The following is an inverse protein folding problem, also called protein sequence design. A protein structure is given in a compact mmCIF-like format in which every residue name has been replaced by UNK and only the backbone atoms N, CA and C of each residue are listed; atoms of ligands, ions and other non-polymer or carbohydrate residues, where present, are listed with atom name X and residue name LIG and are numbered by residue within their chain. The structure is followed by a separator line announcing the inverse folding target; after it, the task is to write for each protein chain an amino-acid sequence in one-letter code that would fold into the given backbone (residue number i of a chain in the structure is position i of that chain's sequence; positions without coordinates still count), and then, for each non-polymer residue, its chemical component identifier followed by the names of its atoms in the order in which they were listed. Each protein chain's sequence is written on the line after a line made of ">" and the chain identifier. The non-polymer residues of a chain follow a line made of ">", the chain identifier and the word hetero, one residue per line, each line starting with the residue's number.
data_IF_766705905461
#
_entry.id   IF_766705905461
#
_cell.length_a   1.000
_cell.length_b   1.000
_cell.length_c   1.000
_cell.angle_alpha   90.00
_cell.angle_beta   90.00
_cell.angle_gamma   90.00
#
_symmetry.space_group_name_H-M   'P 1'
#
loop_
_entity.id
_entity.type
_entity.pdbx_description
1 polymer ?
#
# COMPACT_ATOMS: atom_id res chain seq x y z
N UNK A 1 20.96 7.45 -8.94
CA UNK A 1 20.73 9.01 -8.41
C UNK A 1 22.24 8.77 -7.21
N UNK A 2 23.14 10.18 -7.18
CA UNK A 2 24.73 9.73 -6.47
C UNK A 2 24.08 9.62 -4.83
N UNK A 3 25.35 9.21 -4.33
CA UNK A 3 24.60 8.81 -2.51
C UNK A 3 25.35 9.42 -2.04
N UNK A 4 26.44 10.01 -1.98
CA UNK A 4 27.19 10.78 -1.38
C UNK A 4 26.93 12.62 -1.24
N UNK A 5 26.48 13.31 -0.14
CA UNK A 5 26.60 14.70 -0.02
C UNK A 5 27.38 15.39 -1.10
N UNK A 6 28.82 14.80 -1.19
CA UNK A 6 29.89 16.14 -2.50
C UNK A 6 29.36 15.90 -3.75
N UNK A 7 28.70 14.52 -4.01
CA UNK A 7 28.38 14.13 -5.20
C UNK A 7 27.23 14.96 -5.91
N UNK A 8 26.49 14.91 -4.50
CA UNK A 8 25.13 15.98 -4.99
C UNK A 8 25.55 17.01 -5.24
N UNK A 9 25.89 17.46 -4.39
CA UNK A 9 26.37 19.30 -4.64
C UNK A 9 27.42 19.62 -5.93
N UNK A 10 28.17 18.55 -6.26
CA UNK A 10 28.72 19.23 -7.62
C UNK A 10 27.73 18.88 -8.65
N UNK A 11 26.90 17.84 -8.66
CA UNK A 11 25.69 17.42 -9.69
C UNK A 11 24.86 19.17 -10.10
N UNK A 12 24.77 19.43 -8.70
CA UNK A 12 23.62 20.38 -8.61
C UNK A 12 23.78 21.80 -9.59
N UNK A 13 25.26 21.74 -8.94
CA UNK A 13 25.82 22.90 -9.69
C UNK A 13 25.90 22.71 -11.09
N UNK A 14 26.42 21.44 -11.66
CA UNK A 14 26.90 21.17 -12.86
C UNK A 14 24.96 21.71 -14.04
N UNK A 15 24.26 20.95 -13.17
CA UNK A 15 23.02 21.13 -13.89
C UNK A 15 22.28 22.57 -13.29
N UNK A 16 22.89 22.88 -12.67
CA UNK A 16 22.59 24.46 -12.17
C UNK A 16 21.07 24.29 -11.31
N UNK A 17 20.93 23.25 -10.19
CA UNK A 17 19.69 22.78 -9.79
C UNK A 17 19.29 24.10 -8.89
N UNK A 18 18.03 25.02 -8.83
CA UNK A 18 17.80 25.65 -7.79
C UNK A 18 17.81 25.31 -6.53
N UNK A 19 18.19 26.18 -5.39
CA UNK A 19 18.63 26.13 -4.09
C UNK A 19 17.84 26.94 -3.17
N UNK A 20 17.84 26.92 -1.82
CA UNK A 20 17.30 27.53 -0.83
C UNK A 20 18.35 27.45 0.09
N UNK A 21 18.70 28.65 0.74
CA UNK A 21 19.37 28.79 2.24
C UNK A 21 19.07 29.25 3.26
N UNK A 22 18.15 28.00 3.92
CA UNK A 22 17.98 27.59 4.97
C UNK A 22 18.83 28.13 6.29
N UNK A 23 18.39 28.90 7.44
CA UNK A 23 19.24 29.41 8.51
C UNK A 23 18.77 28.87 9.88
N UNK A 24 19.34 27.78 10.56
CA UNK A 24 18.90 27.56 11.80
C UNK A 24 20.02 27.57 12.88
N UNK A 25 20.05 26.84 13.83
CA UNK A 25 20.71 26.24 15.07
C UNK A 25 21.76 26.15 15.20
N UNK A 26 22.49 25.42 13.94
CA UNK A 26 23.87 24.77 13.20
C UNK A 26 23.96 25.64 11.81
N UNK A 27 23.82 26.81 12.06
CA UNK A 27 24.02 27.92 10.82
C UNK A 27 23.33 27.33 9.49
N UNK A 28 23.85 28.06 8.16
CA UNK A 28 23.74 28.22 6.84
C UNK A 28 23.57 26.66 6.54
N UNK A 29 22.14 26.30 5.52
CA UNK A 29 22.22 24.95 5.15
C UNK A 29 21.82 25.52 3.45
N UNK A 30 21.83 24.77 2.32
CA UNK A 30 21.47 24.47 1.13
C UNK A 30 20.65 23.59 0.94
N UNK A 31 19.27 23.73 0.73
CA UNK A 31 18.07 22.53 0.33
C UNK A 31 18.15 22.65 -1.27
N UNK A 32 18.34 21.84 -1.99
CA UNK A 32 18.57 21.58 -3.19
C UNK A 32 16.96 21.31 -4.00
N UNK A 33 16.37 21.76 -4.58
CA UNK A 33 15.01 21.23 -5.14
C UNK A 33 15.10 20.07 -6.43
N UNK A 34 14.88 19.50 -6.00
CA UNK A 34 15.30 17.93 -7.24
C UNK A 34 14.26 18.26 -8.65
N UNK A 35 15.10 17.78 -9.63
CA UNK A 35 14.81 17.83 -10.66
C UNK A 35 13.62 16.40 -11.03
N UNK A 36 12.45 16.69 -11.69
CA UNK A 36 11.43 15.90 -12.09
C UNK A 36 12.15 14.40 -12.19
N UNK A 37 12.99 14.18 -13.41
CA UNK A 37 13.72 13.55 -13.75
C UNK A 37 14.47 12.15 -13.02
N UNK A 38 14.60 13.20 -11.90
CA UNK A 38 15.10 12.49 -10.39
C UNK A 38 14.01 11.82 -8.96
N UNK A 39 12.88 12.66 -9.42
CA UNK A 39 11.90 11.69 -8.86
C UNK A 39 11.38 10.23 -9.55
N UNK A 40 11.76 9.68 -8.76
CA UNK A 40 11.60 7.84 -9.12
C UNK A 40 10.48 7.61 -9.05
N UNK A 41 9.38 7.39 -9.92
CA UNK A 41 7.74 7.06 -10.08
C UNK A 41 8.18 6.36 -8.13
N UNK A 42 6.87 7.19 -7.86
CA UNK A 42 6.76 6.12 -6.32
C UNK A 42 6.52 5.03 -6.70
N UNK A 43 7.55 4.15 -6.30
CA UNK A 43 8.26 2.88 -6.11
C UNK A 43 6.92 2.02 -5.82
N UNK A 44 5.82 1.90 -6.38
CA UNK A 44 4.11 0.75 -6.17
C UNK A 44 5.40 -0.44 -5.23
N UNK A 45 5.04 -0.16 -3.51
CA UNK A 45 5.93 -0.82 -2.65
C UNK A 45 5.84 -1.72 -3.10
N UNK A 46 7.36 -2.47 -3.75
CA UNK A 46 7.06 -3.48 -4.08
C UNK A 46 7.33 -4.93 -3.06
N UNK A 47 6.20 -5.13 -2.42
CA UNK A 47 6.28 -5.96 -1.80
C UNK A 47 7.07 -7.65 -1.45
N UNK A 48 8.16 -8.24 -1.41
CA UNK A 48 8.97 -8.64 -1.00
C UNK A 48 8.19 -9.96 -1.56
N UNK A 49 8.70 -10.57 -3.24
CA UNK A 49 8.22 -11.62 -3.40
C UNK A 49 8.62 -12.93 -2.74
N UNK A 50 8.12 -12.98 -1.47
CA UNK A 50 7.54 -13.93 -0.58
C UNK A 50 6.03 -14.43 -0.32
N UNK A 51 5.71 -14.25 -1.72
CA UNK A 51 3.82 -15.45 -1.67
C UNK A 51 4.33 -16.24 -2.62
N UNK A 52 4.66 -17.26 -3.00
CA UNK A 52 4.42 -18.63 -3.14
C UNK A 52 2.98 -18.36 -3.08
N UNK A 53 2.09 -18.26 -4.15
CA UNK A 53 1.09 -18.88 -4.20
C UNK A 53 -0.11 -17.92 -4.42
N UNK A 54 0.07 -16.59 -4.92
CA UNK A 54 -0.58 -15.50 -5.14
C UNK A 54 -1.15 -16.40 -6.91
N UNK A 55 -2.24 -16.47 -7.05
CA UNK A 55 -2.88 -16.71 -7.99
C UNK A 55 -3.00 -15.47 -9.68
N UNK A 56 -2.06 -15.69 -10.20
CA UNK A 56 -2.28 -14.78 -11.25
C UNK A 56 -3.51 -14.14 -11.77
N UNK A 57 -4.81 -15.25 -11.48
CA UNK A 57 -5.85 -14.98 -11.91
C UNK A 57 -6.54 -14.28 -10.74
N UNK A 58 -6.69 -13.12 -10.81
CA UNK A 58 -7.54 -12.67 -10.07
C UNK A 58 -8.64 -11.96 -10.10
N UNK A 59 -9.47 -12.73 -9.66
CA UNK A 59 -10.60 -12.34 -10.22
C UNK A 59 -11.80 -11.09 -9.59
N UNK A 60 -11.41 -10.09 -10.18
CA UNK A 60 -11.46 -8.71 -9.27
C UNK A 60 -13.56 -8.63 -8.93
N UNK A 61 -14.27 -9.70 -9.75
CA UNK A 61 -15.66 -9.70 -9.35
C UNK A 61 -16.13 -10.47 -8.28
N UNK A 62 -15.12 -11.35 -7.71
CA UNK A 62 -15.45 -12.34 -6.59
C UNK A 62 -14.71 -11.47 -5.31
N UNK A 63 -13.34 -10.97 -6.00
CA UNK A 63 -13.21 -9.87 -4.83
C UNK A 63 -14.09 -8.60 -4.15
N UNK A 64 -14.40 -8.14 -5.10
CA UNK A 64 -15.71 -7.12 -4.68
C UNK A 64 -16.97 -7.47 -4.51
N UNK A 65 -17.31 -8.55 -4.41
CA UNK A 65 -18.35 -9.88 -4.13
C UNK A 65 -17.74 -9.57 -2.81
N UNK A 66 -16.79 -10.13 -1.57
CA UNK A 66 -16.60 -10.54 -1.02
C UNK A 66 -16.62 -8.69 -0.13
N UNK A 67 -15.64 -8.00 -0.55
CA UNK A 67 -15.31 -6.57 -0.08
C UNK A 67 -17.03 -6.11 0.46
N UNK A 68 -17.89 -6.20 -0.72
CA UNK A 68 -19.09 -5.43 -0.59
C UNK A 68 -20.19 -6.38 0.87
N UNK A 69 -19.91 -7.76 0.93
CA UNK A 69 -20.73 -8.79 1.80
C UNK A 69 -20.24 -7.95 3.66
N UNK A 70 -18.60 -8.10 3.41
CA UNK A 70 -17.96 -7.98 4.54
C UNK A 70 -18.36 -6.24 4.82
N UNK A 71 -18.38 -5.06 4.16
CA UNK A 71 -19.03 -3.87 4.57
C UNK A 71 -20.33 -3.98 4.67
N UNK A 72 -21.14 -4.51 4.40
CA UNK A 72 -22.54 -4.48 5.17
C UNK A 72 -22.65 -5.18 6.24
N UNK A 73 -21.78 -6.23 6.36
CA UNK A 73 -22.41 -7.04 7.85
C UNK A 73 -21.15 -6.24 8.51
N UNK A 74 -19.92 -5.08 8.41
CA UNK A 74 -19.93 -4.31 9.84
C UNK A 74 -20.63 -3.10 9.66
N UNK A 75 -20.90 -2.51 8.64
CA UNK A 75 -22.40 -1.32 8.60
C UNK A 75 -23.45 -1.60 9.45
N UNK A 76 -23.71 -2.53 9.19
CA UNK A 76 -24.92 -3.39 10.02
C UNK A 76 -24.64 -3.78 11.78
N UNK A 77 -23.43 -3.67 12.19
CA UNK A 77 -23.02 -3.92 13.50
C UNK A 77 -22.50 -3.14 14.04
N UNK A 78 -22.34 -1.76 12.98
CA UNK A 78 -21.55 -0.58 13.42
C UNK A 78 -19.72 -0.73 13.51
N UNK A 79 -19.42 -1.75 13.72
CA UNK A 79 -17.88 -2.41 13.54
C UNK A 79 -16.76 -1.58 12.65
N UNK A 80 -16.06 -1.37 13.16
CA UNK A 80 -14.89 -0.78 12.38
C UNK A 80 -13.83 -1.31 12.45
N UNK A 81 -13.17 -2.58 11.27
CA UNK A 81 -12.18 -3.32 11.10
C UNK A 81 -11.27 -2.46 11.10
N UNK A 82 -9.94 -2.38 11.73
CA UNK A 82 -8.66 -1.65 11.45
C UNK A 82 -8.14 -1.94 10.13
N UNK A 83 -7.63 -1.36 9.06
CA UNK A 83 -7.65 -1.89 8.00
C UNK A 83 -6.50 -2.90 7.37
N UNK A 84 -5.89 -2.83 8.72
CA UNK A 84 -5.06 -4.54 8.36
C UNK A 84 -5.27 -5.67 8.54
N UNK A 85 -6.28 -5.42 9.58
CA UNK A 85 -7.37 -7.00 9.43
C UNK A 85 -8.44 -7.55 8.97
N UNK A 86 -8.47 -5.60 8.46
CA UNK A 86 -9.90 -6.14 6.92
C UNK A 86 -9.28 -6.84 5.76
N UNK A 87 -7.45 -6.17 5.49
CA UNK A 87 -7.22 -6.40 4.28
C UNK A 87 -6.81 -8.69 4.74
N UNK A 88 -6.63 -9.33 5.91
CA UNK A 88 -6.10 -10.64 6.11
C UNK A 88 -7.92 -10.91 5.67
N UNK A 89 -9.03 -10.80 6.76
CA UNK A 89 -10.18 -11.36 6.37
C UNK A 89 -10.48 -11.41 4.76
N UNK A 90 -10.23 -10.49 3.86
CA UNK A 90 -10.82 -10.69 2.85
C UNK A 90 -9.79 -11.41 1.91
N UNK A 91 -9.00 -11.19 2.07
CA UNK A 91 -7.57 -12.69 1.28
C UNK A 91 -7.89 -13.90 1.73
N UNK A 92 -8.53 -14.33 3.13
CA UNK A 92 -9.23 -15.84 3.45
C UNK A 92 -10.87 -15.61 3.24
N UNK A 93 -11.39 -14.99 2.57
CA UNK A 93 -12.50 -15.11 1.60
C UNK A 93 -12.18 -15.63 0.89
N UNK A 94 -11.36 -14.45 0.33
CA UNK A 94 -11.20 -14.94 -1.63
C UNK A 94 -10.45 -16.01 -1.59
N UNK A 95 -9.42 -16.72 -0.97
CA UNK A 95 -9.13 -18.28 -1.12
C UNK A 95 -10.36 -19.22 -0.95
N UNK A 96 -11.07 -18.77 0.23
CA UNK A 96 -12.01 -19.68 0.21
C UNK A 96 -13.37 -19.72 -0.94
N UNK A 97 -13.63 -18.56 -1.33
CA UNK A 97 -14.14 -18.56 -2.72
C UNK A 97 -13.65 -19.16 -3.87
N UNK A 98 -12.23 -18.54 -4.07
CA UNK A 98 -11.85 -19.80 -5.43
C UNK A 98 -11.34 -20.65 -5.14
N UNK A 99 -11.12 -21.57 -3.92
CA UNK A 99 -11.67 -22.97 -3.77
C UNK A 99 -12.94 -23.51 -3.89
N UNK A 100 -13.99 -22.90 -4.42
CA UNK A 100 -15.17 -23.74 -5.06
C UNK A 100 -16.38 -23.07 -3.30
N UNK A 101 -15.73 -22.79 -2.66
CA UNK A 101 -16.72 -22.28 -1.34
C UNK A 101 -18.06 -21.63 -1.84
N UNK A 102 -18.99 -22.18 -0.89
CA UNK A 102 -20.46 -21.72 -1.19
C UNK A 102 -20.65 -20.21 -0.67
N UNK A 103 -21.42 -19.02 -1.02
CA UNK A 103 -21.80 -18.04 -0.58
C UNK A 103 -22.44 -18.44 1.11
N UNK A 104 -23.60 -19.37 1.58
CA UNK A 104 -24.10 -19.19 2.42
C UNK A 104 -23.47 -19.68 3.62
N UNK A 105 -22.44 -20.90 3.31
CA UNK A 105 -21.23 -21.21 4.17
C UNK A 105 -20.26 -20.22 4.65
N UNK A 106 -19.98 -19.54 3.91
CA UNK A 106 -18.86 -18.07 3.88
C UNK A 106 -20.21 -16.92 4.62
N UNK A 107 -20.86 -16.76 4.65
CA UNK A 107 -22.28 -16.01 5.50
C UNK A 107 -22.14 -16.62 7.14
N UNK A 108 -22.50 -17.68 7.06
CA UNK A 108 -22.64 -18.26 8.20
C UNK A 108 -21.43 -18.76 9.34
N UNK A 109 -20.35 -18.61 8.35
CA UNK A 109 -18.85 -18.25 8.69
C UNK A 109 -17.97 -17.34 9.34
N UNK A 110 -18.96 -16.49 8.63
CA UNK A 110 -18.86 -14.93 9.32
C UNK A 110 -19.71 -14.48 10.45
N UNK A 111 -20.99 -14.91 10.41
CA UNK A 111 -21.89 -14.97 11.51
C UNK A 111 -21.40 -15.53 12.71
N UNK A 112 -21.02 -16.98 12.63
CA UNK A 112 -20.21 -17.49 13.84
C UNK A 112 -18.93 -16.98 14.49
N UNK A 113 -18.57 -16.15 13.56
CA UNK A 113 -17.21 -15.44 14.05
C UNK A 113 -17.22 -14.58 15.04
N UNK A 114 -18.11 -13.71 14.61
CA UNK A 114 -18.78 -12.58 15.28
C UNK A 114 -19.75 -12.64 16.37
N UNK A 115 -20.86 -13.83 16.60
CA UNK A 115 -21.09 -14.06 17.51
C UNK A 115 -20.60 -14.73 18.83
#
# INVERSE_FOLDING_TARGET
>A
MPTSKPAIIARAEREQWYHEVVTGRGGERRVYRLPEQYLAEPAACRVPAAAEGIPTTLDLGKLQLVESVLDRMLQERGLMLHSDRRGMVVAFLYDYVARGGSYDTMTQALDALVA
#
